data_IF_870844480684
#
_entry.id   IF_870844480684
#
_cell.length_a   1.000
_cell.length_b   1.000
_cell.length_c   1.000
_cell.angle_alpha   90.00
_cell.angle_beta   90.00
_cell.angle_gamma   90.00
#
_symmetry.space_group_name_H-M   'P 1'
#
loop_
_entity.id
_entity.type
_entity.pdbx_description
1 polymer ?
#
# COMPACT_ATOMS: atom_id res chain seq x y z
N UNK A 1 13.95 5.01 -14.73
CA UNK A 1 12.61 5.64 -15.86
C UNK A 1 12.28 4.65 -16.58
N UNK A 2 12.53 3.36 -17.41
CA UNK A 2 12.17 2.41 -18.20
C UNK A 2 10.91 1.41 -17.22
N UNK A 3 11.12 1.46 -16.49
CA UNK A 3 9.62 0.42 -15.64
C UNK A 3 8.46 0.80 -15.59
N UNK A 4 8.32 2.54 -15.69
CA UNK A 4 7.26 3.09 -16.08
C UNK A 4 6.44 2.57 -17.03
N UNK A 5 7.31 2.84 -17.94
CA UNK A 5 6.52 2.27 -19.40
C UNK A 5 6.70 1.27 -20.06
N UNK A 6 7.57 0.02 -19.60
CA UNK A 6 7.00 -1.37 -19.69
C UNK A 6 5.91 -2.21 -19.11
N UNK A 7 5.55 -1.69 -17.27
CA UNK A 7 5.24 -2.44 -16.71
C UNK A 7 3.39 -2.19 -16.85
N UNK A 8 2.49 -3.18 -16.78
CA UNK A 8 1.22 -3.50 -17.07
C UNK A 8 1.00 -4.06 -15.68
N UNK A 9 -0.59 -3.38 -15.49
CA UNK A 9 -1.19 -3.83 -14.12
C UNK A 9 -1.83 -4.98 -14.24
N UNK A 10 -1.62 -5.49 -13.42
CA UNK A 10 -1.67 -6.80 -12.73
C UNK A 10 -2.98 -7.15 -12.20
N UNK A 11 -3.40 -8.49 -12.45
CA UNK A 11 -4.86 -9.03 -11.58
C UNK A 11 -4.25 -9.50 -10.19
N UNK A 12 -4.97 -9.73 -9.09
CA UNK A 12 -4.47 -10.11 -8.11
C UNK A 12 -5.51 -10.14 -7.68
N UNK A 13 -6.16 -11.46 -6.16
CA UNK A 13 -6.73 -11.91 -5.37
C UNK A 13 -6.36 -10.87 -4.14
N UNK A 14 -7.28 -10.40 -3.11
CA UNK A 14 -6.65 -9.35 -1.60
C UNK A 14 -7.77 -10.18 -0.57
N UNK A 15 -7.44 -10.83 -0.03
CA UNK A 15 -8.17 -11.19 1.51
C UNK A 15 -8.08 -10.15 2.59
N UNK A 16 -8.43 -9.79 3.18
CA UNK A 16 -8.72 -8.79 4.15
C UNK A 16 -9.45 -9.38 5.47
N UNK A 17 -8.54 -9.55 6.34
CA UNK A 17 -8.91 -10.22 7.86
C UNK A 17 -10.14 -11.58 7.21
N UNK A 18 -11.33 -11.38 7.90
CA UNK A 18 -12.51 -12.44 7.97
C UNK A 18 -13.39 -12.06 6.17
N UNK A 19 -13.14 -10.88 5.52
CA UNK A 19 -13.84 -10.17 4.53
C UNK A 19 -14.15 -11.47 3.36
N UNK A 20 -14.99 -11.31 2.40
CA UNK A 20 -15.26 -12.12 1.26
C UNK A 20 -13.47 -11.25 0.52
N UNK A 21 -12.58 -12.12 0.19
CA UNK A 21 -12.15 -12.05 -0.98
C UNK A 21 -12.22 -11.51 -1.93
N UNK A 22 -11.47 -10.28 -2.69
CA UNK A 22 -11.75 -9.71 -3.79
C UNK A 22 -10.97 -9.53 -4.77
N UNK A 23 -11.43 -9.81 -6.67
CA UNK A 23 -10.31 -9.28 -7.39
C UNK A 23 -10.14 -7.73 -8.13
N UNK A 24 -8.67 -7.15 -8.19
CA UNK A 24 -8.23 -6.09 -8.46
C UNK A 24 -7.46 -6.16 -9.48
N UNK A 25 -7.56 -5.54 -10.56
CA UNK A 25 -6.53 -5.15 -11.83
C UNK A 25 -5.99 -3.67 -10.82
N UNK A 26 -4.71 -3.89 -10.49
CA UNK A 26 -4.01 -3.02 -9.43
C UNK A 26 -2.78 -2.82 -10.53
N UNK A 27 -1.99 -1.13 -10.44
CA UNK A 27 -0.69 -0.90 -11.04
C UNK A 27 0.08 -1.10 -9.62
N UNK A 28 -0.01 -0.68 -8.57
CA UNK A 28 0.39 -1.07 -7.01
C UNK A 28 -0.85 -1.82 -5.99
N UNK A 29 -0.15 -1.88 -5.15
CA UNK A 29 -0.85 -2.34 -3.68
C UNK A 29 0.45 -2.01 -2.91
N UNK A 30 0.12 -0.66 -2.02
CA UNK A 30 0.86 -0.73 -0.19
C UNK A 30 0.06 -1.12 0.81
N UNK A 31 1.08 -1.59 1.37
CA UNK A 31 0.48 -2.53 2.73
C UNK A 31 1.73 -1.59 4.00
N UNK A 32 0.85 -0.85 4.63
CA UNK A 32 1.64 0.43 5.24
C UNK A 32 1.08 0.17 7.01
N UNK A 33 1.84 0.35 7.39
CA UNK A 33 1.97 0.39 8.98
C UNK A 33 2.53 1.92 9.30
N UNK A 34 3.08 2.83 8.59
CA UNK A 34 3.07 4.18 8.45
C UNK A 34 2.47 5.05 7.50
N UNK A 35 2.62 6.07 8.05
CA UNK A 35 1.82 7.01 6.77
C UNK A 35 2.59 7.45 5.90
N UNK A 36 3.85 7.41 5.70
CA UNK A 36 4.99 7.96 4.42
C UNK A 36 5.64 6.69 4.54
N UNK A 37 6.41 6.43 3.25
CA UNK A 37 7.52 5.81 2.62
C UNK A 37 8.36 6.15 1.60
N UNK A 38 9.30 6.21 0.94
CA UNK A 38 10.18 6.33 0.14
C UNK A 38 10.30 8.06 0.02
N UNK A 39 10.97 8.51 0.64
CA UNK A 39 11.61 10.09 0.61
C UNK A 39 10.30 11.18 0.63
N UNK A 40 9.05 10.96 1.68
CA UNK A 40 7.88 11.30 1.77
C UNK A 40 7.05 11.32 0.99
N UNK A 41 6.69 10.19 0.38
CA UNK A 41 5.33 9.65 0.04
C UNK A 41 4.55 9.85 1.38
N UNK A 42 3.46 10.58 1.18
CA UNK A 42 2.44 10.12 2.38
C UNK A 42 0.95 9.31 2.01
N UNK A 43 1.37 8.42 1.36
CA UNK A 43 0.73 7.20 0.35
C UNK A 43 -0.46 6.91 1.56
N UNK A 44 -0.48 6.76 2.81
CA UNK A 44 -1.62 6.27 3.87
C UNK A 44 -2.08 6.87 4.63
N UNK A 45 -2.38 8.43 4.83
CA UNK A 45 -2.76 9.32 5.87
C UNK A 45 -3.17 8.92 6.89
N UNK A 46 -4.30 7.78 6.76
CA UNK A 46 -5.10 7.47 7.81
C UNK A 46 -3.98 6.12 9.00
N UNK A 47 -3.06 5.66 8.64
CA UNK A 47 -2.32 4.95 8.88
C UNK A 47 -1.64 5.09 10.17
N UNK A 48 -1.80 4.17 11.56
CA UNK A 48 -1.32 4.72 12.40
C UNK A 48 -0.61 3.38 12.96
N UNK A 49 1.11 3.61 13.54
CA UNK A 49 1.46 2.42 14.11
C UNK A 49 0.70 1.96 15.78
N UNK A 50 0.24 2.41 16.19
CA UNK A 50 -0.10 1.93 17.30
C UNK A 50 -1.83 1.43 17.36
N UNK A 51 -2.40 1.54 16.63
CA UNK A 51 -3.54 0.97 16.77
C UNK A 51 -3.61 -0.26 16.21
N UNK A 52 -2.99 -0.77 15.90
CA UNK A 52 -2.80 -2.51 15.92
C UNK A 52 -3.58 -2.62 14.00
N UNK A 53 -3.40 -1.87 13.20
CA UNK A 53 -4.09 -2.34 11.90
C UNK A 53 -3.01 -1.87 10.67
N UNK A 54 -2.50 -2.59 9.60
CA UNK A 54 -1.74 -1.98 8.68
C UNK A 54 -3.02 -1.38 7.37
N UNK A 55 -2.62 -0.16 6.72
CA UNK A 55 -3.40 -0.08 5.75
C UNK A 55 -2.88 -0.02 4.39
N UNK A 56 -4.00 -0.79 3.53
CA UNK A 56 -3.90 -1.57 2.36
C UNK A 56 -4.26 -0.18 1.75
N UNK A 57 -3.64 0.29 1.01
CA UNK A 57 -3.88 0.93 -0.56
C UNK A 57 -3.52 0.46 -1.52
N UNK A 58 -4.35 0.47 -2.50
CA UNK A 58 -4.59 -0.41 -3.74
C UNK A 58 -4.67 1.03 -4.93
N UNK A 59 -3.75 0.97 -5.58
CA UNK A 59 -4.16 2.20 -7.11
C UNK A 59 -3.93 0.72 -7.93
N UNK A 60 -5.76 1.17 -7.82
CA UNK A 60 -6.02 0.30 -9.61
C UNK A 60 -5.89 0.33 -10.79
N UNK A 61 -6.74 0.20 -11.92
CA UNK A 61 -6.28 0.06 -13.41
C UNK A 61 -5.77 1.57 -13.42
N UNK A 62 -4.67 2.05 -13.54
CA UNK A 62 -4.75 3.48 -13.67
C UNK A 62 -3.11 3.16 -15.17
N UNK A 63 -3.51 3.96 -15.92
CA UNK A 63 -2.66 4.65 -17.14
C UNK A 63 -1.44 5.13 -16.72
N UNK A 64 -0.36 5.09 -17.48
CA UNK A 64 1.02 5.77 -16.91
C UNK A 64 0.45 7.37 -16.68
N UNK A 65 0.04 7.97 -17.63
CA UNK A 65 -0.71 9.14 -17.19
C UNK A 65 -1.18 9.58 -16.00
N UNK A 66 -2.49 8.80 -15.55
CA UNK A 66 -2.87 8.78 -14.35
C UNK A 66 -1.95 8.59 -13.16
N UNK A 67 -0.49 7.74 -13.33
CA UNK A 67 0.62 7.37 -12.42
C UNK A 67 1.45 8.78 -12.45
N UNK A 68 1.64 9.34 -13.18
CA UNK A 68 2.60 10.58 -13.34
C UNK A 68 2.39 12.16 -12.91
N UNK A 69 0.74 12.07 -13.67
CA UNK A 69 -0.23 13.61 -12.76
C UNK A 69 -0.43 13.14 -11.74
N UNK A 70 -0.56 12.11 -10.82
CA UNK A 70 -0.78 11.48 -9.58
C UNK A 70 0.17 11.82 -8.39
N UNK A 71 1.34 12.35 -9.09
CA UNK A 71 2.34 11.69 -8.02
C UNK A 71 2.33 13.17 -7.02
N UNK A 72 1.58 14.58 -7.29
CA UNK A 72 1.49 15.44 -6.19
C UNK A 72 0.34 15.45 -5.34
N UNK A 73 -0.38 14.56 -5.85
CA UNK A 73 -1.47 14.19 -5.19
C UNK A 73 -1.22 13.08 -4.03
N UNK A 74 0.33 12.34 -4.31
CA UNK A 74 0.62 11.05 -3.43
C UNK A 74 1.04 12.00 -2.27
N UNK A 75 2.42 12.57 -2.58
CA UNK A 75 3.27 13.36 -1.67
C UNK A 75 2.34 14.54 -0.78
N UNK A 76 0.78 14.64 -0.99
CA UNK A 76 0.18 15.93 -0.60
C UNK A 76 -0.49 15.03 0.24
N UNK A 77 -0.46 13.26 0.29
CA UNK A 77 -1.93 13.02 1.29
C UNK A 77 -3.23 12.69 0.70
N UNK A 78 -3.17 13.27 -0.62
CA UNK A 78 -4.70 13.35 -1.30
C UNK A 78 -4.81 11.87 -2.15
N UNK A 79 -3.81 10.94 -2.23
CA UNK A 79 -4.27 10.05 -3.73
C UNK A 79 -5.29 9.20 -2.93
N UNK A 80 -6.18 8.76 -2.24
CA UNK A 80 -7.36 8.21 -1.84
C UNK A 80 -8.80 9.40 -2.43
N UNK A 81 -8.65 10.54 -2.66
CA UNK A 81 -9.31 11.12 -3.69
C UNK A 81 -9.61 10.58 -5.03
N UNK A 82 -8.71 10.01 -5.45
CA UNK A 82 -8.94 9.68 -7.22
C UNK A 82 -9.68 8.42 -7.11
N UNK A 83 -10.82 8.60 -8.04
CA UNK A 83 -11.39 7.31 -8.19
C UNK A 83 -11.67 5.39 -8.28
N UNK A 84 -9.92 5.69 -8.24
CA UNK A 84 -9.32 3.94 -8.48
C UNK A 84 -8.48 4.12 -7.32
N UNK A 85 -8.63 3.98 -6.87
CA UNK A 85 -7.61 4.15 -5.22
C UNK A 85 -8.77 3.94 -4.54
N UNK A 86 -8.37 3.17 -3.94
CA UNK A 86 -9.07 2.07 -2.32
C UNK A 86 -8.20 2.44 -1.07
N UNK A 87 -8.72 2.50 -0.04
CA UNK A 87 -7.99 2.06 1.14
C UNK A 87 -8.81 1.87 2.37
N UNK A 88 -8.15 0.43 2.72
CA UNK A 88 -8.64 -0.24 3.70
C UNK A 88 -7.59 -0.62 4.99
N UNK A 89 -8.09 -0.66 6.09
CA UNK A 89 -7.61 -1.24 7.39
C UNK A 89 -7.56 -2.32 7.67
N UNK A 90 -6.72 -3.15 7.80
CA UNK A 90 -7.23 -4.82 8.14
C UNK A 90 -5.69 -5.24 9.04
N UNK A 91 -5.59 -6.60 9.80
CA UNK A 91 -4.99 -7.39 10.31
C UNK A 91 -4.19 -8.08 9.96
N UNK A 92 -4.74 -8.99 8.73
CA UNK A 92 -4.56 -9.56 8.13
C UNK A 92 -4.59 -9.72 6.41
N UNK A 93 -3.43 -9.72 5.72
CA UNK A 93 -3.34 -9.62 4.59
C UNK A 93 -3.15 -10.51 3.65
N UNK A 94 -3.89 -11.21 2.35
CA UNK A 94 -3.14 -12.12 1.63
C UNK A 94 -3.66 -11.55 -0.07
N UNK A 95 -2.42 -11.89 -0.28
CA UNK A 95 -2.45 -11.41 -1.89
C UNK A 95 -2.15 -12.44 -2.74
N UNK A 96 -2.74 -12.57 -3.74
CA UNK A 96 -2.60 -13.80 -4.73
C UNK A 96 -2.56 -13.21 -5.82
N UNK A 97 -1.92 -14.05 -7.02
CA UNK A 97 -1.73 -13.67 -8.43
C UNK A 97 -1.29 -14.74 -9.53
N UNK A 98 -2.09 -14.91 -10.17
CA UNK A 98 -1.34 -16.10 -11.51
C UNK A 98 -0.24 -15.86 -12.13
N UNK A 99 -0.30 -14.22 -12.11
CA UNK A 99 0.62 -13.44 -12.48
C UNK A 99 1.75 -13.68 -11.45
N UNK A 100 3.50 -13.46 -12.27
CA UNK A 100 4.93 -12.67 -11.69
C UNK A 100 4.26 -11.45 -10.85
N UNK A 101 4.41 -11.08 -9.69
CA UNK A 101 4.20 -10.48 -8.51
C UNK A 101 5.37 -9.87 -7.63
N UNK A 102 6.36 -9.00 -7.93
CA UNK A 102 7.73 -9.07 -6.78
C UNK A 102 7.01 -7.99 -5.98
N UNK A 103 7.05 -8.81 -4.58
CA UNK A 103 6.94 -7.58 -3.46
C UNK A 103 8.38 -7.11 -2.88
N UNK A 104 8.45 -5.51 -2.91
CA UNK A 104 8.98 -4.23 -2.36
C UNK A 104 9.47 -4.64 -0.60
N UNK A 105 9.93 -4.42 -0.10
CA UNK A 105 9.97 -4.17 1.71
C UNK A 105 10.87 -3.37 1.85
N UNK A 106 10.70 -1.80 2.52
CA UNK A 106 11.16 -1.17 2.71
C UNK A 106 12.65 -0.74 1.41
N UNK A 107 12.36 -1.32 0.56
CA UNK A 107 13.09 -1.11 -0.33
C UNK A 107 14.14 -1.83 -0.92
N UNK A 108 14.25 -2.84 -0.18
CA UNK A 108 14.50 -4.56 -0.66
C UNK A 108 13.20 -5.11 -1.14
N UNK A 109 14.53 -5.98 -2.58
CA UNK A 109 13.28 -6.61 -2.99
C UNK A 109 13.02 -8.30 -1.98
N UNK A 110 12.19 -8.52 -1.44
CA UNK A 110 12.26 -9.84 -0.81
C UNK A 110 11.46 -10.89 -1.06
N UNK A 111 10.63 -11.15 -2.60
CA UNK A 111 10.52 -12.16 -2.55
C UNK A 111 9.06 -11.90 -4.16
N UNK A 112 7.93 -12.78 -3.89
CA UNK A 112 7.30 -12.69 -4.55
C UNK A 112 5.73 -12.92 -4.44
N UNK A 113 4.73 -13.22 -4.86
CA UNK A 113 3.20 -13.52 -4.27
C UNK A 113 3.50 -15.10 -5.18
N UNK A 114 2.52 -15.66 -3.93
CA UNK A 114 1.59 -15.17 -2.89
C UNK A 114 2.27 -15.10 -1.62
N UNK A 115 1.25 -14.34 -0.86
CA UNK A 115 1.90 -13.93 0.78
C UNK A 115 1.13 -13.56 1.68
N UNK A 116 0.83 -13.51 2.72
CA UNK A 116 0.88 -13.22 4.19
C UNK A 116 1.40 -12.20 4.91
N UNK A 117 0.18 -11.17 4.68
CA UNK A 117 1.01 -10.21 5.79
C UNK A 117 0.34 -10.05 7.22
N UNK A 118 0.77 -10.42 8.32
CA UNK A 118 0.57 -9.81 9.71
C UNK A 118 0.81 -9.15 10.78
N UNK A 119 -0.28 -8.50 11.11
CA UNK A 119 0.17 -7.17 12.00
C UNK A 119 0.63 -7.58 13.67
N UNK A 120 1.59 -7.45 14.22
CA UNK A 120 1.93 -7.90 15.67
C UNK A 120 1.47 -6.55 16.49
N UNK A 121 0.66 -6.82 16.90
CA UNK A 121 0.42 -5.06 17.36
C UNK A 121 1.11 -4.92 18.99
N UNK A 122 1.73 -3.99 18.73
CA UNK A 122 2.55 -3.17 19.98
C UNK A 122 4.07 -3.99 20.16
N UNK A 123 4.28 -4.48 19.64
CA UNK A 123 5.34 -5.38 19.65
C UNK A 123 6.61 -5.16 19.98
N UNK A 124 6.79 -4.13 19.45
CA UNK A 124 8.39 -2.89 19.89
C UNK A 124 7.84 -1.52 20.84
N UNK A 125 8.80 -1.44 21.43
CA UNK A 125 8.78 0.00 21.92
C UNK A 125 9.58 0.53 21.60
N UNK A 126 9.16 2.14 21.13
CA UNK A 126 9.75 3.04 20.49
C UNK A 126 10.06 4.41 21.45
N UNK A 127 10.83 4.88 21.55
CA UNK A 127 10.82 6.13 22.10
C UNK A 127 10.21 7.35 21.03
N UNK A 128 9.22 8.14 20.98
CA UNK A 128 8.82 8.55 19.93
C UNK A 128 8.29 10.61 20.72
N UNK A 129 8.72 11.21 19.98
CA UNK A 129 8.53 12.69 19.75
C UNK A 129 6.94 13.18 20.16
N UNK A 130 6.31 13.50 21.44
CA UNK A 130 4.88 14.18 21.36
C UNK A 130 4.97 15.69 20.41
N UNK A 131 4.98 15.38 18.81
CA UNK A 131 4.54 16.94 18.03
C UNK A 131 2.80 17.23 18.59
N UNK A 132 3.05 17.90 19.39
CA UNK A 132 2.19 18.84 20.10
C UNK A 132 1.77 19.99 19.39
N UNK A 133 0.68 20.10 18.51
CA UNK A 133 0.38 20.83 17.89
C UNK A 133 1.29 21.53 16.61
N UNK A 134 0.31 21.46 14.99
CA UNK A 134 0.26 22.01 14.15
C UNK A 134 -1.26 21.74 13.81
#
# INVERSE_FOLDING_TARGET
>A
MVTLFQYRNKHLRIGLDDREPFEVKASSIVIANGQYFGGGMWVAPPARMDDGFLEVVVVGDVSRIEVLTNTRRLYRGTLSGHPKVQVFSAQTISLESEEEVLIDMDGELVGRLPVLFEIVPKKLKILGGILSGI
#
